data_IF_458635896065
#
_entry.id   IF_458635896065
#
_cell.length_a   1.000
_cell.length_b   1.000
_cell.length_c   1.000
_cell.angle_alpha   90.00
_cell.angle_beta   90.00
_cell.angle_gamma   90.00
#
_symmetry.space_group_name_H-M   'P 1'
#
loop_
_entity.id
_entity.type
_entity.pdbx_description
1 polymer ?
#
# COMPACT_ATOMS: atom_id res chain seq x y z
N UNK A 1 -58.06 -50.19 -15.55
CA UNK A 1 -58.15 -50.99 -16.42
C UNK A 1 -56.68 -50.92 -17.33
N UNK A 2 -55.97 -51.72 -17.85
CA UNK A 2 -55.26 -51.61 -18.60
C UNK A 2 -53.93 -50.43 -19.40
N UNK A 3 -53.09 -50.64 -19.44
CA UNK A 3 -51.99 -51.50 -19.41
C UNK A 3 -50.56 -51.28 -20.17
N UNK A 4 -49.47 -51.26 -20.14
CA UNK A 4 -48.29 -51.01 -20.48
C UNK A 4 -47.76 -50.99 -22.59
N UNK A 5 -47.21 -50.11 -22.56
CA UNK A 5 -45.90 -50.45 -23.64
C UNK A 5 -44.97 -49.56 -23.60
N UNK A 6 -44.24 -48.95 -23.21
CA UNK A 6 -42.44 -49.42 -23.44
C UNK A 6 -41.91 -48.07 -24.99
N UNK A 7 -41.35 -47.41 -24.68
CA UNK A 7 -40.55 -47.19 -25.57
C UNK A 7 -39.12 -46.20 -24.94
N UNK A 8 -38.36 -46.54 -24.24
CA UNK A 8 -36.72 -46.08 -23.40
C UNK A 8 -36.01 -45.25 -24.71
N UNK A 9 -36.46 -43.92 -24.97
CA UNK A 9 -35.78 -43.68 -25.70
C UNK A 9 -35.05 -42.80 -25.29
N UNK A 10 -33.15 -43.24 -25.77
CA UNK A 10 -31.91 -43.41 -25.12
C UNK A 10 -31.34 -42.25 -25.91
N UNK A 11 -31.56 -41.04 -25.35
CA UNK A 11 -30.86 -39.80 -25.95
C UNK A 11 -29.58 -39.49 -25.34
N UNK A 12 -28.53 -40.25 -26.43
CA UNK A 12 -27.51 -39.88 -26.65
C UNK A 12 -26.84 -38.74 -26.55
N UNK A 13 -27.09 -37.80 -24.71
CA UNK A 13 -26.29 -36.62 -24.81
C UNK A 13 -24.72 -36.49 -25.46
N UNK A 14 -24.38 -35.71 -26.36
CA UNK A 14 -22.71 -35.29 -26.65
C UNK A 14 -22.69 -34.78 -25.46
N UNK A 15 -21.21 -35.91 -24.82
CA UNK A 15 -20.46 -34.80 -24.06
C UNK A 15 -19.89 -33.99 -24.99
N UNK A 16 -20.07 -32.38 -24.67
CA UNK A 16 -19.34 -31.44 -25.04
C UNK A 16 -18.11 -31.65 -24.45
N UNK A 17 -17.39 -31.71 -24.37
CA UNK A 17 -15.61 -32.04 -24.04
C UNK A 17 -15.77 -30.14 -23.88
N UNK A 18 -15.78 -29.33 -23.33
CA UNK A 18 -15.25 -28.03 -22.64
C UNK A 18 -14.05 -28.30 -22.74
N UNK A 19 -12.71 -28.43 -23.71
CA UNK A 19 -11.65 -28.25 -23.48
C UNK A 19 -11.57 -27.09 -22.96
N UNK A 20 -11.49 -26.83 -21.59
CA UNK A 20 -10.27 -25.47 -20.85
C UNK A 20 -8.89 -25.50 -21.28
N UNK A 21 -8.71 -25.69 -22.12
CA UNK A 21 -6.99 -25.06 -22.28
C UNK A 21 -6.28 -23.95 -21.37
N UNK A 22 -6.54 -24.25 -20.37
CA UNK A 22 -5.64 -22.87 -19.20
C UNK A 22 -4.28 -22.94 -19.83
N UNK A 23 -3.72 -21.96 -21.34
CA UNK A 23 -2.81 -21.38 -21.37
C UNK A 23 -2.05 -21.18 -20.20
N UNK A 24 -1.54 -22.08 -19.61
CA UNK A 24 0.08 -21.97 -18.23
C UNK A 24 0.59 -21.29 -18.95
N UNK A 25 0.56 -20.09 -18.58
CA UNK A 25 1.92 -18.31 -18.95
C UNK A 25 2.83 -18.39 -17.91
N UNK A 26 3.06 -19.53 -17.02
CA UNK A 26 4.39 -19.86 -16.14
C UNK A 26 5.48 -19.93 -16.59
N UNK A 27 6.26 -18.76 -16.64
CA UNK A 27 7.95 -18.59 -17.05
C UNK A 27 8.97 -19.56 -16.28
N UNK A 28 8.35 -19.57 -14.95
CA UNK A 28 9.21 -20.45 -13.61
C UNK A 28 8.88 -21.63 -13.57
N UNK A 29 9.68 -22.56 -13.65
CA UNK A 29 9.38 -24.02 -13.87
C UNK A 29 9.04 -23.85 -12.54
N UNK A 30 8.69 -25.11 -11.59
CA UNK A 30 7.88 -25.26 -10.12
C UNK A 30 9.44 -25.91 -9.43
N UNK A 31 9.33 -25.31 -8.19
CA UNK A 31 10.77 -25.53 -7.55
C UNK A 31 10.10 -27.31 -7.15
N UNK A 32 11.61 -28.25 -7.54
CA UNK A 32 11.31 -29.71 -6.92
C UNK A 32 11.80 -29.79 -5.48
N UNK A 33 12.37 -28.54 -4.75
CA UNK A 33 12.81 -28.53 -3.79
C UNK A 33 12.81 -27.12 -2.97
N UNK A 34 12.39 -26.94 -1.92
CA UNK A 34 12.45 -25.27 -0.96
C UNK A 34 11.17 -24.39 -1.46
N UNK A 35 11.02 -23.41 -1.29
CA UNK A 35 10.07 -22.11 -2.07
C UNK A 35 9.91 -22.21 -2.97
N UNK A 36 8.62 -21.97 -3.44
CA UNK A 36 7.96 -21.50 -4.78
C UNK A 36 9.00 -20.58 -5.50
N UNK A 37 8.60 -20.41 -6.63
CA UNK A 37 9.36 -19.62 -7.43
C UNK A 37 8.87 -18.20 -7.34
N UNK A 38 7.81 -18.13 -7.16
CA UNK A 38 6.65 -16.58 -6.85
C UNK A 38 6.89 -15.99 -5.66
N UNK A 39 7.19 -16.82 -4.62
CA UNK A 39 7.69 -16.41 -3.45
C UNK A 39 9.18 -16.21 -3.15
N UNK A 40 10.60 -16.56 -4.20
CA UNK A 40 11.62 -16.41 -3.83
C UNK A 40 12.07 -14.76 -4.15
N UNK A 41 11.59 -14.02 -4.48
CA UNK A 41 11.68 -12.41 -3.90
C UNK A 41 11.06 -12.12 -3.04
N UNK A 42 9.97 -12.09 -2.78
CA UNK A 42 9.75 -11.95 -1.35
C UNK A 42 10.49 -12.57 0.26
N UNK A 43 10.71 -14.01 -0.25
CA UNK A 43 11.59 -14.40 0.94
C UNK A 43 12.99 -13.96 0.86
N UNK A 44 13.39 -13.24 -0.53
CA UNK A 44 14.84 -12.92 -0.71
C UNK A 44 15.22 -11.09 0.44
N UNK A 45 14.03 -10.81 -0.56
CA UNK A 45 13.68 -9.07 0.44
C UNK A 45 13.50 -9.07 1.83
N UNK A 46 12.79 -10.12 2.61
CA UNK A 46 12.59 -10.11 3.35
C UNK A 46 13.95 -10.66 4.38
N UNK A 47 14.55 -11.31 4.07
CA UNK A 47 15.91 -11.84 4.43
C UNK A 47 16.80 -10.88 4.69
N UNK A 48 17.00 -9.96 3.50
CA UNK A 48 17.88 -8.43 3.46
C UNK A 48 17.16 -7.57 4.34
N UNK A 49 15.96 -7.51 4.49
CA UNK A 49 15.23 -6.37 5.12
C UNK A 49 15.63 -7.02 6.97
N UNK A 50 15.27 -7.83 6.85
CA UNK A 50 15.73 -7.97 8.80
C UNK A 50 17.15 -8.01 9.05
N UNK A 51 18.16 -8.19 8.02
CA UNK A 51 19.46 -8.02 8.18
C UNK A 51 19.69 -6.59 8.45
N UNK A 52 19.20 -5.99 7.05
CA UNK A 52 19.34 -4.21 7.57
C UNK A 52 18.92 -3.92 8.76
N UNK A 53 17.43 -4.27 8.90
CA UNK A 53 17.25 -4.03 10.68
C UNK A 53 18.00 -4.10 12.05
N UNK A 54 18.44 -5.58 12.08
CA UNK A 54 19.37 -6.02 12.72
C UNK A 54 20.87 -5.16 13.01
N UNK A 55 21.15 -4.86 12.04
CA UNK A 55 22.16 -3.68 11.64
C UNK A 55 22.04 -2.30 12.17
N UNK A 56 20.62 -2.13 11.83
CA UNK A 56 20.15 -0.40 11.94
C UNK A 56 19.93 -0.52 13.80
N UNK A 57 19.37 -1.84 14.79
CA UNK A 57 19.24 -1.69 15.69
C UNK A 57 20.16 -2.06 16.41
N UNK A 58 21.46 -2.98 16.75
CA UNK A 58 22.49 -2.89 16.84
C UNK A 58 23.21 -1.51 17.39
N UNK A 59 23.66 -0.92 16.00
CA UNK A 59 24.05 0.84 15.43
C UNK A 59 23.21 1.93 16.79
N UNK A 60 21.71 1.71 16.43
CA UNK A 60 21.19 2.78 17.79
C UNK A 60 21.35 2.11 19.06
N UNK A 61 21.45 0.72 19.75
CA UNK A 61 21.68 0.33 20.70
C UNK A 61 22.78 0.95 21.70
N UNK A 62 23.95 0.24 20.64
CA UNK A 62 25.15 1.24 21.09
C UNK A 62 25.96 2.66 21.01
N UNK A 63 25.08 3.52 19.84
CA UNK A 63 25.53 4.67 19.60
C UNK A 63 24.15 5.92 20.75
N UNK A 64 23.44 5.47 21.09
CA UNK A 64 22.04 6.51 21.85
C UNK A 64 22.57 6.07 23.51
N UNK A 65 23.68 6.51 23.96
CA UNK A 65 23.71 6.90 25.38
C UNK A 65 23.35 7.76 26.14
N UNK A 66 23.08 9.25 24.88
CA UNK A 66 22.94 10.71 25.45
C UNK A 66 22.33 11.30 24.77
N UNK A 67 21.65 12.37 25.33
CA UNK A 67 20.98 13.14 24.02
C UNK A 67 21.41 13.82 23.18
N UNK A 68 22.92 13.92 23.28
CA UNK A 68 23.88 14.29 22.57
C UNK A 68 23.79 13.70 21.15
N UNK A 69 24.13 12.14 21.46
CA UNK A 69 24.34 11.36 20.67
C UNK A 69 23.17 11.10 19.86
N UNK A 70 22.00 11.10 20.56
CA UNK A 70 20.64 10.96 20.04
C UNK A 70 20.10 12.19 19.17
N UNK A 71 21.07 13.52 19.37
CA UNK A 71 20.60 14.60 17.93
C UNK A 71 21.78 14.08 16.78
N UNK A 72 22.68 13.82 17.01
CA UNK A 72 23.95 13.35 16.27
C UNK A 72 23.11 12.18 15.14
N UNK A 73 22.54 11.33 15.74
CA UNK A 73 21.69 9.91 15.27
C UNK A 73 20.82 11.04 14.51
N UNK A 74 20.00 11.75 14.86
CA UNK A 74 19.11 12.46 14.06
C UNK A 74 19.08 13.00 12.95
N UNK A 75 20.28 13.93 12.86
CA UNK A 75 20.73 14.74 11.96
C UNK A 75 21.72 13.57 10.56
N UNK A 76 22.50 13.05 11.26
CA UNK A 76 22.91 11.61 9.96
C UNK A 76 21.60 10.76 9.43
N UNK A 77 20.48 10.46 10.16
CA UNK A 77 19.38 9.81 9.60
C UNK A 77 18.82 10.49 8.70
N UNK A 78 18.74 12.30 9.07
CA UNK A 78 17.92 13.18 8.08
C UNK A 78 18.90 13.19 7.02
N UNK A 79 20.17 13.31 6.82
CA UNK A 79 21.16 13.14 6.21
C UNK A 79 21.07 12.29 4.78
N UNK A 80 21.19 10.96 5.57
CA UNK A 80 20.67 9.63 4.79
C UNK A 80 19.72 9.77 3.74
N UNK A 81 18.44 10.14 4.25
CA UNK A 81 17.31 9.97 3.98
C UNK A 81 16.84 10.71 3.09
N UNK A 82 17.69 12.07 2.38
CA UNK A 82 17.69 13.10 1.41
C UNK A 82 18.47 12.64 0.62
N UNK A 83 19.89 12.38 1.05
CA UNK A 83 20.61 11.59 -0.04
C UNK A 83 19.87 10.76 -1.17
N UNK A 84 19.27 9.64 -0.24
CA UNK A 84 18.62 8.08 -0.90
C UNK A 84 17.13 9.50 -1.68
N UNK A 85 16.66 10.22 -1.48
CA UNK A 85 15.46 10.81 -2.37
C UNK A 85 15.62 11.60 -3.08
N UNK A 86 16.82 12.24 -3.00
CA UNK A 86 17.38 13.50 -3.50
C UNK A 86 16.70 14.88 -2.59
N UNK A 87 17.01 16.11 -3.14
CA UNK A 87 17.01 17.22 -2.23
C UNK A 87 15.06 17.57 -2.11
N UNK A 88 14.97 17.93 -1.12
CA UNK A 88 13.58 18.57 -1.25
C UNK A 88 13.49 19.94 -2.07
N UNK A 89 12.08 19.77 -2.90
CA UNK A 89 11.92 21.45 -3.51
C UNK A 89 11.64 23.07 -2.32
N UNK A 90 11.85 23.59 -3.54
CA UNK A 90 11.83 24.44 -2.76
C UNK A 90 10.76 24.92 -2.04
N UNK A 91 9.95 25.88 -0.81
CA UNK A 91 8.65 26.16 -0.30
C UNK A 91 8.21 26.93 -1.32
N UNK A 92 7.00 26.67 -1.75
CA UNK A 92 5.96 27.83 -2.64
C UNK A 92 4.97 27.68 -1.32
N UNK A 93 4.24 28.76 -1.57
CA UNK A 93 3.37 29.19 -1.24
C UNK A 93 2.17 28.47 -1.00
N UNK A 94 1.71 28.03 0.03
CA UNK A 94 0.57 27.18 -0.58
C UNK A 94 -0.65 27.21 -1.13
N UNK A 95 -1.51 27.92 -1.29
CA UNK A 95 -2.59 29.01 -1.88
C UNK A 95 -3.48 28.10 -1.51
N UNK A 96 -4.34 28.02 0.07
CA UNK A 96 -5.08 26.75 -0.04
C UNK A 96 -6.83 27.43 -0.62
N UNK A 97 -7.11 26.53 -0.79
CA UNK A 97 -8.77 27.02 -1.46
C UNK A 97 -9.55 26.28 -0.75
N UNK A 98 -10.71 26.41 0.03
CA UNK A 98 -12.25 25.72 0.44
C UNK A 98 -13.32 26.51 -1.07
N UNK A 99 -13.13 24.56 -1.77
CA UNK A 99 -14.18 24.43 -2.73
C UNK A 99 -15.22 23.93 -2.28
N UNK A 100 -15.81 23.68 -0.71
CA UNK A 100 -16.93 23.37 -0.16
C UNK A 100 -16.89 22.58 0.67
N UNK A 101 -18.09 23.01 1.44
CA UNK A 101 -18.09 22.50 3.20
C UNK A 101 -19.83 21.01 3.19
N UNK A 102 -18.77 20.03 4.24
CA UNK A 102 -19.92 19.30 4.02
C UNK A 102 -20.40 18.89 5.98
N UNK A 103 -21.87 18.87 6.00
CA UNK A 103 -22.02 18.49 7.22
C UNK A 103 -22.23 17.05 8.59
N UNK A 104 -21.13 17.54 8.80
CA UNK A 104 -20.97 15.99 10.25
C UNK A 104 -21.61 15.74 11.39
N UNK A 105 -22.56 14.98 11.85
CA UNK A 105 -22.51 15.58 13.58
C UNK A 105 -21.41 15.18 14.08
N UNK A 106 -21.31 16.84 14.62
CA UNK A 106 -20.18 17.41 15.86
C UNK A 106 -18.78 17.26 14.95
N UNK A 107 -19.00 17.63 13.83
CA UNK A 107 -17.98 18.02 12.93
C UNK A 107 -18.48 18.85 11.30
N UNK A 108 -17.48 19.20 10.86
CA UNK A 108 -17.55 19.36 9.18
C UNK A 108 -16.40 19.16 8.43
N UNK A 109 -16.58 18.66 7.33
CA UNK A 109 -15.33 18.50 6.47
C UNK A 109 -15.46 19.45 5.59
N UNK A 110 -14.13 20.41 5.15
CA UNK A 110 -13.79 21.35 4.29
C UNK A 110 -12.87 20.58 3.22
N UNK A 111 -13.46 20.60 1.93
CA UNK A 111 -12.75 20.34 0.85
C UNK A 111 -11.89 21.10 0.31
N UNK A 112 -10.43 20.80 0.62
CA UNK A 112 -9.64 21.71 0.48
C UNK A 112 -8.64 21.52 -1.13
N UNK A 113 -8.31 22.13 -2.16
CA UNK A 113 -7.55 22.23 -2.95
C UNK A 113 -5.85 23.23 -2.71
N UNK A 114 -5.19 22.56 -2.30
CA UNK A 114 -3.76 22.97 -1.74
C UNK A 114 -2.70 22.89 -3.29
N UNK A 115 -2.07 24.11 -3.53
CA UNK A 115 -0.83 24.45 -4.37
C UNK A 115 0.30 23.55 -3.69
N UNK A 116 0.40 22.22 -4.26
CA UNK A 116 2.07 21.36 -3.47
C UNK A 116 3.11 22.24 -4.47
N UNK A 117 2.68 22.75 -5.58
CA UNK A 117 3.98 23.05 -6.56
C UNK A 117 3.23 24.20 -7.69
N UNK A 118 3.72 25.20 -7.76
CA UNK A 118 3.40 26.41 -8.64
C UNK A 118 2.69 25.47 -10.19
N UNK A 119 0.97 26.23 -10.07
CA UNK A 119 0.05 25.24 -11.22
C UNK A 119 -0.26 23.74 -10.59
N UNK A 120 0.19 23.23 -9.60
CA UNK A 120 0.05 21.68 -9.22
C UNK A 120 -1.06 21.44 -7.83
N UNK A 121 -1.90 21.08 -8.31
CA UNK A 121 -3.33 21.18 -6.92
C UNK A 121 -3.26 19.47 -6.27
N UNK A 122 -3.15 19.48 -5.57
CA UNK A 122 -3.75 18.32 -4.98
C UNK A 122 -4.75 18.86 -3.76
N UNK A 123 -5.63 17.69 -3.76
CA UNK A 123 -7.07 17.93 -3.48
C UNK A 123 -6.54 17.23 -1.75
N UNK A 124 -7.93 17.75 -0.61
CA UNK A 124 -7.80 16.85 0.50
C UNK A 124 -9.24 17.10 0.81
N UNK A 125 -9.29 16.20 2.16
CA UNK A 125 -11.05 16.89 2.85
C UNK A 125 -9.98 16.89 4.36
N UNK A 126 -10.32 17.77 4.86
CA UNK A 126 -10.11 18.81 6.19
C UNK A 126 -11.49 18.47 6.97
N UNK A 127 -10.81 17.29 8.13
CA UNK A 127 -12.09 17.09 9.38
C UNK A 127 -12.09 18.01 10.41
N UNK A 128 -12.99 18.97 10.51
CA UNK A 128 -13.11 19.75 11.74
C UNK A 128 -14.01 19.76 12.92
N UNK A 129 -13.31 19.18 14.06
CA UNK A 129 -14.30 19.82 15.08
C UNK A 129 -14.96 20.68 15.18
N UNK A 130 -16.59 21.17 15.92
CA UNK A 130 -17.51 22.05 15.93
C UNK A 130 -17.36 23.00 17.10
N UNK A 131 -16.27 22.08 17.79
CA UNK A 131 -15.93 22.38 19.14
C UNK A 131 -14.67 24.40 18.86
N UNK A 132 -14.74 25.17 19.68
CA UNK A 132 -13.44 26.19 19.43
C UNK A 132 -12.21 25.82 19.13
N UNK A 133 -11.32 26.56 18.06
CA UNK A 133 -9.84 25.60 18.01
C UNK A 133 -8.49 26.51 19.32
N UNK A 134 -7.86 26.20 19.30
CA UNK A 134 -6.62 25.04 18.18
C UNK A 134 -7.08 23.78 18.37
N UNK A 135 -6.90 22.76 17.64
CA UNK A 135 -7.26 21.17 17.68
C UNK A 135 -6.16 20.77 17.58
N UNK A 136 -5.71 19.51 17.91
CA UNK A 136 -4.61 18.45 17.40
C UNK A 136 -5.06 17.74 15.93
N UNK A 137 -3.93 17.92 15.24
CA UNK A 137 -4.32 17.52 13.54
C UNK A 137 -3.60 16.16 13.57
N UNK A 138 -4.13 15.08 12.75
CA UNK A 138 -3.40 14.30 12.28
C UNK A 138 -3.29 14.06 10.29
#
# INVERSE_FOLDING_TARGET
MRCYFSLALLMLFPLILFGQGTEDLGVLTPAQSGPPPDQHLEIWLKTEFDQLVAQRRAAFETTLKSEASCRNWQEERRRFFLDQIGPLPERTPLNPVVVGTLQGKGYRIEKILLESRPGFHVTGNLYLPETPPPWPAV
#
